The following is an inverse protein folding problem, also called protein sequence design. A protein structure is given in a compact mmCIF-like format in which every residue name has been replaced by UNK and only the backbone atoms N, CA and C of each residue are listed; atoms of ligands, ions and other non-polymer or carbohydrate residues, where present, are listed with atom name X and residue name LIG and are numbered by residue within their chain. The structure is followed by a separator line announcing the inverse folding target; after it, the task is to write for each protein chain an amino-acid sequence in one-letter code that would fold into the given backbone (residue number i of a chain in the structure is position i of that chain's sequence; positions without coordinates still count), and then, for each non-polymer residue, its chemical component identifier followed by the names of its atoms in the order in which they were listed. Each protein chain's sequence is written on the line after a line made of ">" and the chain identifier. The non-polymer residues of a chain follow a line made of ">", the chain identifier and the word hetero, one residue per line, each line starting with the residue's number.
data_IF_416762942754
#
_entry.id   IF_416762942754
#
_cell.length_a   1.000
_cell.length_b   1.000
_cell.length_c   1.000
_cell.angle_alpha   90.00
_cell.angle_beta   90.00
_cell.angle_gamma   90.00
#
_symmetry.space_group_name_H-M   'P 1'
#
loop_
_entity.id
_entity.type
_entity.pdbx_description
1 polymer ?
#
# COMPACT_ATOMS: atom_id res chain seq x y z
N UNK A 1 -1.50 1.22 2.53
CA UNK A 1 -1.99 0.37 1.56
C UNK A 1 -3.98 0.21 2.05
N UNK A 2 -4.85 -0.04 1.33
CA UNK A 2 -6.27 0.15 1.22
C UNK A 2 -7.09 -0.98 0.35
N UNK A 3 -7.72 -1.67 1.55
CA UNK A 3 -8.60 -2.86 0.30
C UNK A 3 -9.22 -2.23 -0.53
N UNK A 4 -9.95 -3.02 -1.46
CA UNK A 4 -11.29 -2.56 -1.85
C UNK A 4 -12.45 -1.67 -1.77
N UNK A 5 -12.55 -2.46 -0.22
CA UNK A 5 -13.62 -1.43 0.74
C UNK A 5 -13.16 -0.05 0.84
N UNK A 6 -12.04 0.52 0.99
CA UNK A 6 -11.77 1.84 1.24
C UNK A 6 -10.66 1.73 3.33
N UNK A 7 -10.97 0.37 3.59
CA UNK A 7 -10.13 0.02 4.46
C UNK A 7 -8.67 -0.12 4.82
N UNK A 8 -7.95 0.70 5.57
CA UNK A 8 -6.97 1.34 5.65
C UNK A 8 -5.81 -0.30 6.29
N UNK A 9 -5.07 -0.86 5.60
CA UNK A 9 -5.25 -2.31 5.90
C UNK A 9 -3.55 -2.19 6.45
N UNK A 10 -2.54 -1.34 6.08
CA UNK A 10 -1.26 -1.10 6.26
C UNK A 10 -0.96 0.40 6.27
N UNK A 11 -0.30 1.12 7.01
CA UNK A 11 0.51 2.47 6.67
C UNK A 11 2.06 1.87 7.78
N UNK A 12 2.80 3.07 7.04
CA UNK A 12 4.22 3.20 7.37
C UNK A 12 4.69 4.35 7.03
N UNK A 13 5.67 5.40 7.84
CA UNK A 13 5.80 6.57 7.16
C UNK A 13 7.35 6.07 6.66
N UNK A 14 7.87 6.17 5.18
CA UNK A 14 8.81 6.15 4.78
C UNK A 14 9.98 6.93 4.97
N UNK A 15 11.27 6.89 5.48
CA UNK A 15 11.81 7.71 5.62
C UNK A 15 13.18 7.66 4.82
N UNK A 16 13.61 6.37 4.12
CA UNK A 16 14.52 5.85 3.41
C UNK A 16 13.72 6.27 1.79
N UNK A 17 15.68 5.80 1.10
CA UNK A 17 14.60 5.61 -0.52
C UNK A 17 14.30 4.43 -1.05
N UNK A 18 14.13 3.20 0.18
CA UNK A 18 13.60 2.15 -0.48
C UNK A 18 13.01 1.62 0.95
N UNK A 19 11.89 0.83 1.01
CA UNK A 19 11.62 0.12 2.21
C UNK A 19 10.47 -1.25 1.74
N UNK A 20 11.40 -2.21 2.28
CA UNK A 20 10.69 -3.49 2.05
C UNK A 20 9.38 -3.77 3.47
N UNK A 21 8.65 -4.14 2.91
CA UNK A 21 7.19 -4.36 3.27
C UNK A 21 6.36 -5.92 3.30
N UNK A 22 6.66 -6.38 4.58
CA UNK A 22 5.65 -8.04 4.64
C UNK A 22 4.14 -7.78 4.44
N UNK A 23 2.99 -8.01 3.28
CA UNK A 23 1.73 -7.93 4.23
C UNK A 23 1.35 -9.31 4.07
N UNK A 24 1.40 -9.70 5.18
CA UNK A 24 0.41 -10.40 5.90
C UNK A 24 -1.45 -10.55 5.78
N UNK A 25 -1.51 -10.36 4.19
CA UNK A 25 -3.10 -10.25 3.82
C UNK A 25 -3.95 -11.18 2.70
N UNK A 26 -5.06 -11.44 2.91
CA UNK A 26 -5.70 -12.45 1.53
C UNK A 26 -5.41 -12.18 0.30
N UNK A 27 -5.35 -12.91 -0.14
CA UNK A 27 -5.30 -13.02 -2.30
C UNK A 27 -6.65 -12.13 -2.23
N UNK A 28 -5.98 -10.84 -3.41
CA UNK A 28 -7.28 -9.74 -3.41
C UNK A 28 -6.80 -8.51 -3.98
N UNK A 29 -7.34 -7.67 -4.32
CA UNK A 29 -6.94 -6.48 -4.51
C UNK A 29 -6.96 -5.30 -3.80
N UNK A 30 -5.73 -4.85 -3.71
CA UNK A 30 -5.50 -3.50 -2.81
C UNK A 30 -4.89 -2.31 -3.77
N UNK A 31 -5.21 -1.39 -3.02
CA UNK A 31 -4.83 0.10 -3.52
C UNK A 31 -3.40 0.50 -2.63
N UNK A 32 -2.37 0.20 -2.86
CA UNK A 32 -0.76 1.48 -2.60
C UNK A 32 -1.08 2.82 -2.74
N UNK A 33 -0.63 3.24 -1.59
CA UNK A 33 -0.61 4.68 -2.06
C UNK A 33 0.43 5.45 -0.87
N UNK A 34 1.28 6.10 -1.68
CA UNK A 34 1.76 7.15 -1.13
C UNK A 34 1.82 8.42 -1.32
N UNK A 35 1.99 8.84 -0.04
CA UNK A 35 1.77 10.75 0.19
C UNK A 35 3.45 11.22 0.33
N UNK A 36 3.65 12.08 -0.16
CA UNK A 36 5.17 13.44 -0.08
C UNK A 36 4.36 14.46 -0.08
N UNK A 37 5.26 15.59 -0.14
CA UNK A 37 4.96 16.92 0.12
C UNK A 37 4.37 17.31 -1.27
N UNK A 38 4.98 16.45 -2.65
CA UNK A 38 4.93 16.39 -4.15
C UNK A 38 3.51 16.32 -4.31
N UNK A 39 2.77 15.61 -3.10
CA UNK A 39 1.39 14.77 -3.75
C UNK A 39 0.85 13.38 -3.74
N UNK A 40 0.30 12.91 -4.01
CA UNK A 40 -0.48 11.36 -3.55
C UNK A 40 -0.19 10.95 -5.27
N UNK A 41 0.65 9.36 -5.06
CA UNK A 41 0.53 8.41 -5.97
C UNK A 41 0.01 7.24 -5.45
N UNK A 42 -0.75 6.79 -6.35
CA UNK A 42 -1.74 5.31 -6.05
C UNK A 42 -1.45 4.51 -7.32
N UNK A 43 -0.88 2.89 -6.78
CA UNK A 43 -0.72 1.95 -7.71
C UNK A 43 -1.85 0.69 -7.09
N UNK A 44 -2.62 0.04 -8.31
CA UNK A 44 -3.37 -1.11 -7.91
C UNK A 44 -2.40 -2.25 -7.69
N UNK A 45 -2.29 -2.78 -6.70
CA UNK A 45 -1.91 -4.39 -6.49
C UNK A 45 -2.68 -5.52 -6.15
N UNK A 46 -2.27 -6.79 -7.34
CA UNK A 46 -3.58 -7.85 -7.00
C UNK A 46 -1.95 -8.79 -6.35
N UNK A 47 -2.56 -9.12 -5.04
CA UNK A 47 -2.19 -10.38 -4.12
C UNK A 47 -2.60 -11.81 -4.73
N UNK A 48 -1.51 -12.78 -5.34
CA UNK A 48 -1.83 -14.20 -5.60
C UNK A 48 -1.76 -14.75 -4.10
N UNK A 49 -2.05 -15.43 -3.99
CA UNK A 49 -1.70 -16.56 -2.94
C UNK A 49 -1.25 -18.06 -3.94
#
# INVERSE_FOLDING_TARGET
>A
IYNMLGDKVYSTIITNHTSNLNLNVPGGIYFLQVKSENGIIVQKLTIKQ
#
